data_IF_164346418770
#
_entry.id   IF_164346418770
#
_cell.length_a   1.000
_cell.length_b   1.000
_cell.length_c   1.000
_cell.angle_alpha   90.00
_cell.angle_beta   90.00
_cell.angle_gamma   90.00
#
_symmetry.space_group_name_H-M   'P 1'
#
loop_
_entity.id
_entity.type
_entity.pdbx_description
1 polymer ?
#
# COMPACT_ATOMS: atom_id res chain seq x y z
N UNK A 1 14.90 -42.25 2.64
CA UNK A 1 14.48 -40.52 1.74
C UNK A 1 12.89 -40.79 1.23
N UNK A 2 11.83 -42.05 1.68
CA UNK A 2 10.83 -41.98 0.91
C UNK A 2 9.49 -41.23 2.40
N UNK A 3 9.96 -41.27 3.03
CA UNK A 3 9.11 -40.79 4.33
C UNK A 3 9.32 -39.01 3.82
N UNK A 4 10.26 -38.34 4.13
CA UNK A 4 10.35 -37.04 3.97
C UNK A 4 9.76 -36.75 2.77
N UNK A 5 9.64 -37.63 1.33
CA UNK A 5 9.56 -36.74 -0.07
C UNK A 5 7.86 -37.33 0.49
N UNK A 6 6.82 -38.29 1.14
CA UNK A 6 5.78 -38.20 1.05
C UNK A 6 4.82 -37.49 1.81
N UNK A 7 6.08 -36.60 2.96
CA UNK A 7 5.11 -35.26 3.59
C UNK A 7 4.89 -34.62 2.97
N UNK A 8 6.01 -34.38 2.04
CA UNK A 8 6.09 -32.86 1.21
C UNK A 8 4.93 -33.22 0.24
N UNK A 9 4.94 -34.10 -0.29
CA UNK A 9 3.97 -34.14 -1.10
C UNK A 9 2.49 -34.29 -0.98
N UNK A 10 2.23 -34.87 -0.01
CA UNK A 10 0.71 -35.14 0.64
C UNK A 10 0.53 -34.30 1.42
N UNK A 11 1.47 -33.32 2.28
CA UNK A 11 1.26 -32.59 3.01
C UNK A 11 0.77 -30.82 1.68
N UNK A 12 1.49 -30.94 0.60
CA UNK A 12 1.20 -29.97 -0.24
C UNK A 12 0.04 -29.95 -0.92
N UNK A 13 -0.11 -31.36 -1.25
CA UNK A 13 -1.79 -31.44 -1.48
C UNK A 13 -2.66 -31.31 -0.74
N UNK A 14 -2.90 -31.43 0.58
CA UNK A 14 -3.47 -31.31 1.96
C UNK A 14 -3.85 -29.64 2.14
N UNK A 15 -2.58 -28.62 1.77
CA UNK A 15 -2.82 -27.61 2.04
C UNK A 15 -3.77 -26.63 0.99
N UNK A 16 -3.53 -27.74 -0.23
CA UNK A 16 -4.87 -27.55 -1.72
C UNK A 16 -6.48 -27.86 -1.12
N UNK A 17 -6.34 -28.74 -0.40
CA UNK A 17 -7.80 -29.41 -0.43
C UNK A 17 -7.64 -28.69 1.32
N UNK A 18 -7.69 -27.99 2.26
CA UNK A 18 -7.71 -26.89 2.91
C UNK A 18 -8.43 -26.08 2.38
N UNK A 19 -7.31 -25.36 1.57
CA UNK A 19 -8.17 -24.05 0.93
C UNK A 19 -9.11 -23.84 0.01
N UNK A 20 -10.16 -25.57 -0.48
CA UNK A 20 -10.18 -25.75 -1.40
C UNK A 20 -11.73 -25.34 -1.14
N UNK A 21 -11.78 -25.12 0.28
CA UNK A 21 -13.41 -24.51 0.87
C UNK A 21 -12.86 -23.74 2.16
N UNK A 22 -12.68 -22.71 2.19
CA UNK A 22 -12.65 -22.29 3.31
C UNK A 22 -13.70 -21.64 4.31
N UNK A 23 -14.55 -22.41 4.00
CA UNK A 23 -15.99 -21.69 4.59
C UNK A 23 -16.50 -22.95 5.23
N UNK A 24 -15.51 -24.22 5.58
CA UNK A 24 -16.75 -25.17 6.02
C UNK A 24 -16.35 -25.21 7.90
N UNK A 25 -16.04 -25.82 8.66
CA UNK A 25 -15.50 -25.91 10.03
C UNK A 25 -14.59 -26.88 10.33
N UNK A 26 -13.69 -26.58 9.39
CA UNK A 26 -12.31 -27.25 9.69
C UNK A 26 -11.35 -26.04 10.57
N UNK A 27 -10.30 -26.36 11.46
CA UNK A 27 -9.25 -25.46 12.39
C UNK A 27 -9.05 -24.25 11.65
N UNK A 28 -8.81 -24.00 10.17
CA UNK A 28 -7.79 -23.25 9.46
C UNK A 28 -9.01 -22.67 8.55
N UNK A 29 -10.25 -22.83 8.83
CA UNK A 29 -11.13 -22.13 7.82
C UNK A 29 -11.63 -20.56 8.76
N UNK A 30 -12.36 -19.93 7.94
CA UNK A 30 -12.86 -18.58 7.95
C UNK A 30 -13.99 -19.09 9.05
N UNK A 31 -13.44 -17.97 10.09
CA UNK A 31 -14.32 -18.26 11.58
C UNK A 31 -16.04 -16.98 11.12
N UNK A 32 -16.70 -17.32 10.08
CA UNK A 32 -17.74 -16.60 9.64
C UNK A 32 -18.90 -16.39 10.34
N UNK A 33 -18.63 -17.05 11.49
CA UNK A 33 -20.30 -16.56 12.82
C UNK A 33 -19.79 -15.33 13.23
N UNK A 34 -18.62 -15.54 13.66
CA UNK A 34 -17.94 -14.07 14.38
C UNK A 34 -17.46 -13.06 13.50
N UNK A 35 -17.22 -13.31 11.93
CA UNK A 35 -18.02 -12.09 11.60
C UNK A 35 -18.94 -11.41 11.12
N UNK A 36 -19.86 -12.46 11.28
CA UNK A 36 -21.02 -12.04 11.34
C UNK A 36 -21.76 -11.22 12.58
N UNK A 37 -21.62 -12.30 13.58
CA UNK A 37 -21.99 -11.02 14.86
C UNK A 37 -21.13 -10.25 15.11
N UNK A 38 -19.66 -9.90 14.80
CA UNK A 38 -19.38 -8.26 15.13
C UNK A 38 -19.70 -8.05 13.91
N UNK A 39 -20.05 -7.59 12.74
CA UNK A 39 -20.59 -6.73 11.83
C UNK A 39 -22.27 -6.33 12.17
N UNK A 40 -22.92 -7.44 12.70
CA UNK A 40 -24.50 -6.84 12.88
C UNK A 40 -24.01 -5.89 14.43
N UNK A 41 -23.36 -6.30 14.99
CA UNK A 41 -23.37 -5.73 16.25
C UNK A 41 -22.90 -4.16 16.53
N UNK A 42 -21.62 -4.05 15.21
CA UNK A 42 -20.90 -2.73 15.08
C UNK A 42 -21.58 -1.84 14.22
N UNK A 43 -22.68 -2.58 13.17
CA UNK A 43 -23.28 -1.80 12.31
C UNK A 43 -24.57 -1.17 12.99
N UNK A 44 -25.16 -2.39 14.31
CA UNK A 44 -26.35 -1.64 15.06
C UNK A 44 -25.69 -0.14 15.96
N UNK A 45 -24.72 -0.77 16.67
CA UNK A 45 -24.29 0.04 17.39
C UNK A 45 -23.81 2.05 16.99
N UNK A 46 -23.62 1.72 15.30
CA UNK A 46 -23.44 2.74 14.63
C UNK A 46 -24.51 3.86 14.57
N UNK A 47 -25.61 2.84 13.94
CA UNK A 47 -26.48 3.90 13.43
C UNK A 47 -27.76 4.00 14.38
N UNK A 48 -27.22 3.39 15.45
CA UNK A 48 -28.09 3.80 17.04
C UNK A 48 -27.17 4.39 17.85
N UNK A 49 -26.62 4.06 18.52
CA UNK A 49 -25.52 4.90 19.36
C UNK A 49 -24.78 6.03 19.23
N UNK A 50 -24.04 5.64 17.90
CA UNK A 50 -22.82 6.54 16.88
C UNK A 50 -23.80 7.35 16.24
N UNK A 51 -25.07 7.72 15.86
CA UNK A 51 -25.71 8.71 14.68
C UNK A 51 -25.89 9.91 15.53
N UNK A 52 -25.47 10.99 14.46
CA UNK A 52 -25.34 12.35 15.00
C UNK A 52 -24.58 12.64 16.57
N UNK A 53 -23.88 11.34 17.16
CA UNK A 53 -22.70 11.94 18.22
C UNK A 53 -21.33 12.01 18.12
N UNK A 54 -21.15 12.87 16.92
CA UNK A 54 -19.46 13.33 16.66
C UNK A 54 -18.85 13.95 18.34
N UNK A 55 -17.62 13.55 18.60
CA UNK A 55 -16.98 14.38 19.64
C UNK A 55 -16.81 15.44 19.04
N UNK A 56 -17.04 15.91 20.60
CA UNK A 56 -16.73 17.84 20.74
C UNK A 56 -15.47 18.35 19.65
N UNK A 57 -15.48 19.20 18.80
CA UNK A 57 -14.51 19.65 18.25
C UNK A 57 -13.70 20.53 18.98
N UNK A 58 -12.03 20.15 19.38
CA UNK A 58 -11.30 20.75 20.06
C UNK A 58 -10.08 20.97 19.54
N UNK A 59 -9.39 21.72 19.75
CA UNK A 59 -7.75 21.74 19.17
C UNK A 59 -7.48 20.82 19.70
N UNK A 60 -6.61 20.02 19.22
CA UNK A 60 -5.13 19.17 20.05
C UNK A 60 -4.01 19.79 20.43
N UNK A 61 -3.32 19.17 21.28
CA UNK A 61 -2.30 19.28 21.90
C UNK A 61 -0.91 20.31 21.37
N UNK A 62 -1.17 19.84 19.87
CA UNK A 62 -0.29 20.13 19.04
C UNK A 62 -0.60 21.41 17.66
N UNK A 63 -1.88 21.70 17.69
CA UNK A 63 -2.24 22.86 16.81
C UNK A 63 -1.59 23.80 16.65
N UNK A 64 -0.83 23.91 17.44
CA UNK A 64 0.35 25.59 16.68
C UNK A 64 2.00 25.42 16.72
N UNK A 65 2.33 23.69 16.72
CA UNK A 65 3.53 23.65 16.78
C UNK A 65 3.67 22.18 15.33
N UNK A 66 5.40 22.12 15.07
CA UNK A 66 5.47 21.26 14.31
C UNK A 66 5.47 19.98 14.70
N UNK A 67 4.45 18.77 14.60
CA UNK A 67 4.45 18.04 14.55
C UNK A 67 5.33 16.55 14.31
N UNK A 68 6.43 16.22 15.56
CA UNK A 68 7.31 14.98 15.41
C UNK A 68 6.75 13.59 15.80
N UNK A 69 6.09 12.89 15.38
CA UNK A 69 5.75 11.43 15.63
C UNK A 69 6.74 10.91 16.96
N UNK A 70 5.73 11.03 18.02
CA UNK A 70 6.22 10.08 19.59
C UNK A 70 6.56 9.21 19.68
N UNK A 71 7.72 8.12 19.90
CA UNK A 71 8.20 6.73 19.62
C UNK A 71 8.40 6.15 21.35
N UNK A 72 8.09 5.09 21.54
CA UNK A 72 8.49 4.35 23.00
C UNK A 72 10.03 4.31 22.82
N UNK A 73 10.87 3.90 24.06
CA UNK A 73 12.40 4.27 24.00
C UNK A 73 12.80 3.28 23.29
N UNK A 74 11.95 1.58 23.54
CA UNK A 74 12.21 0.74 22.60
C UNK A 74 12.28 1.09 21.18
N UNK A 75 11.18 1.51 20.26
CA UNK A 75 10.41 1.99 18.93
C UNK A 75 11.97 3.31 18.43
N UNK A 76 12.52 3.95 19.22
CA UNK A 76 12.94 5.51 18.99
C UNK A 76 14.33 4.87 18.18
N UNK A 77 14.71 3.29 18.98
CA UNK A 77 15.69 2.99 18.64
C UNK A 77 16.46 1.89 17.41
N UNK A 78 14.87 2.04 16.75
CA UNK A 78 14.83 1.33 15.49
C UNK A 78 14.91 2.29 14.77
N UNK A 79 16.09 2.00 13.52
CA UNK A 79 16.11 3.25 12.49
C UNK A 79 14.91 2.64 11.39
N UNK A 80 14.71 4.54 11.54
CA UNK A 80 13.35 5.00 10.72
C UNK A 80 14.08 4.78 9.05
N UNK A 81 13.48 4.51 8.41
CA UNK A 81 14.49 4.52 6.88
C UNK A 81 13.25 4.81 5.70
N UNK A 82 12.62 6.48 5.86
CA UNK A 82 11.89 6.33 4.93
C UNK A 82 12.01 6.66 3.64
N UNK A 83 10.91 5.81 2.54
CA UNK A 83 11.57 5.70 1.21
C UNK A 83 12.08 7.10 0.71
N UNK A 84 13.07 6.96 -0.05
CA UNK A 84 13.72 8.08 -0.71
C UNK A 84 13.67 7.81 -1.91
N UNK A 85 13.10 8.30 -3.01
CA UNK A 85 13.16 8.27 -4.35
C UNK A 85 14.40 7.86 -4.75
N UNK A 86 14.83 6.85 -5.84
CA UNK A 86 16.14 7.03 -6.58
C UNK A 86 17.02 7.63 -6.91
N UNK A 87 15.88 9.00 -7.19
CA UNK A 87 17.00 10.09 -7.52
C UNK A 87 16.93 11.54 -6.79
N UNK A 88 16.09 11.09 -5.21
CA UNK A 88 15.84 12.23 -4.40
C UNK A 88 17.27 12.80 -4.47
N UNK A 89 18.95 12.25 -4.81
CA UNK A 89 20.14 12.78 -4.18
C UNK A 89 20.88 13.17 -5.35
N UNK A 90 20.27 13.16 -6.45
CA UNK A 90 20.81 13.40 -7.69
C UNK A 90 20.85 15.22 -7.55
N UNK A 91 22.58 15.70 -8.18
CA UNK A 91 22.70 16.78 -7.85
C UNK A 91 22.65 17.74 -9.23
N UNK A 92 21.82 17.92 -9.93
CA UNK A 92 21.84 18.18 -11.23
C UNK A 92 23.25 19.75 -11.43
N UNK A 93 24.03 19.31 -12.70
CA UNK A 93 24.83 20.98 -12.77
C UNK A 93 24.12 21.98 -13.01
N UNK A 94 24.75 23.50 -12.39
CA UNK A 94 24.31 24.25 -12.34
C UNK A 94 23.78 25.00 -13.78
N UNK A 95 23.96 24.26 -14.87
CA UNK A 95 23.98 25.14 -16.05
C UNK A 95 22.71 24.06 -16.94
N UNK A 96 21.79 23.64 -16.10
CA UNK A 96 20.39 22.98 -16.38
C UNK A 96 19.35 23.31 -15.60
N UNK A 97 18.66 24.16 -16.17
CA UNK A 97 17.46 24.95 -15.41
C UNK A 97 16.36 24.10 -16.02
N UNK A 98 16.36 23.59 -17.13
CA UNK A 98 15.30 22.67 -17.68
C UNK A 98 15.64 21.68 -17.87
N UNK A 99 14.06 20.55 -17.43
CA UNK A 99 14.41 19.16 -18.10
C UNK A 99 13.24 18.73 -18.58
N UNK A 100 13.53 18.53 -20.25
CA UNK A 100 12.29 18.32 -21.02
C UNK A 100 12.27 16.56 -20.97
N UNK A 101 10.62 16.65 -20.65
CA UNK A 101 10.23 15.27 -20.44
C UNK A 101 9.76 14.73 -22.29
N UNK A 102 9.99 13.61 -22.41
CA UNK A 102 9.97 12.81 -23.75
C UNK A 102 8.82 11.27 -23.21
N UNK A 103 7.98 11.36 -24.30
CA UNK A 103 7.22 9.93 -23.85
C UNK A 103 8.97 9.06 -24.24
N UNK A 104 8.36 7.60 -23.95
CA UNK A 104 8.96 6.48 -23.84
C UNK A 104 9.15 6.07 -25.58
N UNK A 105 9.99 6.22 -26.20
CA UNK A 105 10.00 5.13 -27.49
C UNK A 105 9.73 3.91 -27.63
N UNK A 106 8.72 3.59 -27.23
CA UNK A 106 8.50 1.70 -27.28
C UNK A 106 8.94 1.29 -28.67
N UNK A 107 10.15 0.44 -28.57
CA UNK A 107 11.09 0.02 -29.66
C UNK A 107 10.30 -0.66 -30.71
N UNK A 108 8.83 -1.03 -30.19
CA UNK A 108 7.68 -1.90 -31.27
C UNK A 108 6.92 -1.15 -31.85
N UNK A 109 6.89 0.66 -32.52
CA UNK A 109 6.44 1.20 -32.86
C UNK A 109 7.65 2.41 -33.26
N UNK A 110 8.54 2.21 -34.34
CA UNK A 110 9.64 2.86 -34.60
C UNK A 110 8.85 4.41 -35.14
N UNK A 111 9.39 5.58 -34.46
CA UNK A 111 8.81 6.79 -34.45
C UNK A 111 8.64 7.36 -35.90
N UNK A 112 7.62 7.13 -36.64
CA UNK A 112 6.67 7.80 -37.56
C UNK A 112 7.40 9.42 -38.25
N UNK A 113 8.49 9.83 -38.33
CA UNK A 113 8.59 11.49 -39.07
C UNK A 113 7.28 12.28 -40.06
N UNK A 114 6.83 12.80 -38.76
CA UNK A 114 5.41 13.85 -39.19
C UNK A 114 4.09 13.20 -37.89
N UNK A 115 4.29 12.66 -36.86
CA UNK A 115 3.27 12.51 -36.47
C UNK A 115 3.00 13.56 -34.89
N UNK A 116 2.72 14.80 -35.09
CA UNK A 116 2.59 16.36 -34.85
C UNK A 116 1.78 15.94 -33.46
N UNK A 117 0.92 14.85 -33.81
CA UNK A 117 0.38 14.38 -32.28
C UNK A 117 0.86 14.06 -30.90
N UNK A 118 1.83 14.26 -31.02
CA UNK A 118 3.21 13.64 -29.89
C UNK A 118 3.85 15.11 -29.01
N UNK A 119 3.59 16.32 -30.37
CA UNK A 119 4.20 17.18 -29.32
C UNK A 119 3.92 17.94 -27.89
N UNK A 120 2.38 17.26 -27.70
CA UNK A 120 1.56 17.46 -27.17
C UNK A 120 1.82 17.02 -25.32
N UNK A 121 2.73 16.02 -25.76
CA UNK A 121 3.40 15.50 -24.43
C UNK A 121 4.31 15.56 -23.92
N UNK A 122 5.10 16.66 -24.19
CA UNK A 122 6.26 17.35 -23.61
C UNK A 122 6.44 18.29 -22.64
N UNK A 123 6.58 17.77 -21.37
CA UNK A 123 6.53 18.63 -20.69
C UNK A 123 8.09 19.83 -19.97
N UNK A 124 8.09 20.53 -20.03
CA UNK A 124 9.35 21.32 -19.44
C UNK A 124 9.43 21.41 -17.93
N UNK A 125 10.15 20.17 -17.34
CA UNK A 125 9.89 20.71 -15.45
C UNK A 125 10.80 22.07 -15.17
N UNK A 126 10.67 22.87 -14.83
CA UNK A 126 11.94 23.62 -14.06
C UNK A 126 12.71 23.17 -12.80
N UNK A 127 14.20 22.96 -12.95
CA UNK A 127 14.51 22.35 -11.54
C UNK A 127 15.01 23.72 -10.66
#
# INVERSE_FOLDING_TARGET
>A
MSTLQFIFYMGWMKVAEAMLNPFGEDDDDFECNALIDRNITMVLMMVDQGYDRAPDLKRDDFWDEEVEPLYSEETAKIPNNPLKGSVSDVKLPEYVHEIKMVPHCDDTSPLVPGDDIRRRRVSVVPV
#
